data_IF_874465582355
#
_entry.id   IF_874465582355
#
_cell.length_a   1.000
_cell.length_b   1.000
_cell.length_c   1.000
_cell.angle_alpha   90.00
_cell.angle_beta   90.00
_cell.angle_gamma   90.00
#
_symmetry.space_group_name_H-M   'P 1'
#
loop_
_entity.id
_entity.type
_entity.pdbx_description
1 polymer ?
#
# COMPACT_ATOMS: atom_id res chain seq x y z
N UNK A 1 -4.44 -14.86 23.39
CA UNK A 1 -4.91 -14.22 22.23
C UNK A 1 -4.89 -15.13 21.20
N UNK A 2 -3.92 -15.09 20.43
CA UNK A 2 -3.01 -15.94 19.16
C UNK A 2 -3.20 -16.89 19.00
N UNK A 3 -2.97 -17.56 20.29
CA UNK A 3 -2.79 -18.87 20.47
C UNK A 3 -4.26 -19.72 20.36
N UNK A 4 -5.07 -19.15 20.43
CA UNK A 4 -6.51 -19.26 20.28
C UNK A 4 -7.27 -18.98 19.38
N UNK A 5 -7.10 -17.96 18.54
CA UNK A 5 -7.38 -17.40 16.77
C UNK A 5 -6.51 -18.69 16.41
N UNK A 6 -5.12 -18.91 15.87
CA UNK A 6 -4.47 -20.30 15.36
C UNK A 6 -5.04 -21.44 15.57
N UNK A 7 -5.66 -21.64 16.49
CA UNK A 7 -6.32 -23.30 16.92
C UNK A 7 -7.39 -22.79 16.64
N UNK A 8 -8.38 -22.21 16.50
CA UNK A 8 -9.95 -22.08 16.11
C UNK A 8 -9.56 -22.18 14.29
N UNK A 9 -8.92 -22.28 14.00
CA UNK A 9 -8.59 -21.86 12.05
C UNK A 9 -9.44 -20.65 11.53
N UNK A 10 -9.76 -19.68 12.23
CA UNK A 10 -10.77 -18.75 11.76
C UNK A 10 -9.49 -17.90 11.06
N UNK A 11 -9.78 -17.08 9.49
CA UNK A 11 -8.94 -16.39 8.77
C UNK A 11 -9.08 -14.78 9.65
N UNK A 12 -7.49 -15.10 9.79
CA UNK A 12 -7.54 -13.18 10.12
C UNK A 12 -6.69 -12.53 9.10
N UNK A 13 -6.87 -11.15 9.62
CA UNK A 13 -6.17 -10.14 8.54
C UNK A 13 -4.52 -10.08 8.31
N UNK A 14 -3.66 -10.50 7.30
CA UNK A 14 -2.70 -10.52 7.18
C UNK A 14 -1.64 -9.52 7.98
N UNK A 15 -1.88 -8.36 8.22
CA UNK A 15 -0.63 -7.73 8.83
C UNK A 15 -0.87 -7.59 10.09
N UNK A 16 -1.15 -8.15 11.12
CA UNK A 16 -1.47 -9.12 11.98
C UNK A 16 0.16 -10.05 12.19
N UNK A 17 0.69 -10.79 11.19
CA UNK A 17 1.40 -11.19 10.95
C UNK A 17 2.30 -10.42 10.63
N UNK A 18 2.92 -9.67 10.00
CA UNK A 18 3.80 -8.42 10.17
C UNK A 18 4.00 -7.72 10.95
N UNK A 19 3.45 -7.85 12.47
CA UNK A 19 3.81 -7.24 13.69
C UNK A 19 2.41 -6.03 13.65
N UNK A 20 1.80 -5.61 13.25
CA UNK A 20 0.65 -4.88 13.81
C UNK A 20 -0.29 -5.64 15.25
N UNK A 21 -0.40 -4.59 16.00
CA UNK A 21 -0.97 -4.90 17.20
C UNK A 21 -2.58 -4.88 16.96
N UNK A 22 -3.16 -3.95 16.62
CA UNK A 22 -4.27 -3.69 15.90
C UNK A 22 -4.35 -2.86 14.30
N UNK A 23 -5.18 -3.00 13.86
CA UNK A 23 -5.56 -2.59 12.40
C UNK A 23 -5.87 -0.96 12.43
N UNK A 24 -6.66 -0.97 13.95
CA UNK A 24 -6.48 1.03 14.10
C UNK A 24 -5.79 1.55 14.22
N UNK A 25 -4.38 0.92 14.36
CA UNK A 25 -3.50 1.69 15.20
C UNK A 25 -2.59 2.15 14.07
N UNK A 26 -3.41 1.99 12.44
CA UNK A 26 -2.73 2.93 10.94
C UNK A 26 -3.23 4.27 11.30
N UNK A 27 -4.25 4.90 12.07
CA UNK A 27 -4.68 6.21 12.23
C UNK A 27 -4.97 6.08 13.83
N UNK A 28 -4.88 5.67 14.73
CA UNK A 28 -5.12 5.89 16.08
C UNK A 28 -4.48 7.19 16.60
N UNK A 29 -4.70 8.11 17.18
CA UNK A 29 -3.97 9.01 18.02
C UNK A 29 -3.33 8.45 19.31
N UNK A 30 -3.86 7.37 19.51
CA UNK A 30 -3.45 6.35 20.66
C UNK A 30 -2.18 5.40 20.66
N UNK A 31 -2.27 4.97 18.89
CA UNK A 31 -1.01 3.96 18.98
C UNK A 31 0.45 4.61 19.12
N UNK A 32 1.40 2.87 19.77
CA UNK A 32 2.93 3.26 20.13
C UNK A 32 3.25 3.83 18.79
N UNK A 33 4.52 3.83 19.14
CA UNK A 33 5.34 4.54 18.19
C UNK A 33 5.45 3.09 16.72
N UNK A 34 5.98 2.21 17.79
CA UNK A 34 6.27 0.85 16.66
C UNK A 34 5.20 0.50 15.52
N UNK A 35 3.56 0.65 16.67
CA UNK A 35 2.34 0.21 16.01
C UNK A 35 2.44 1.48 14.39
N UNK A 36 2.69 2.40 14.71
CA UNK A 36 2.87 3.54 13.52
C UNK A 36 3.51 3.52 12.70
N UNK A 37 5.50 3.16 12.74
CA UNK A 37 6.23 2.86 12.16
C UNK A 37 5.90 1.84 11.12
N UNK A 38 5.24 0.65 12.08
CA UNK A 38 4.92 -0.46 11.05
C UNK A 38 4.11 -0.69 10.24
N UNK A 39 2.61 0.25 10.41
CA UNK A 39 1.80 0.39 9.63
C UNK A 39 2.05 1.90 8.35
N UNK A 40 3.04 2.44 8.82
CA UNK A 40 3.88 3.82 7.87
C UNK A 40 4.68 2.45 6.43
N UNK A 41 5.18 1.50 7.82
CA UNK A 41 5.91 0.37 6.44
C UNK A 41 5.22 -0.86 5.31
N UNK A 42 3.88 -0.88 6.30
CA UNK A 42 2.97 -1.94 5.17
C UNK A 42 2.00 -1.22 4.19
N UNK A 43 2.04 0.32 4.53
CA UNK A 43 1.03 0.90 3.86
C UNK A 43 1.61 1.84 2.58
N UNK A 44 3.07 1.92 2.78
CA UNK A 44 4.46 2.10 1.58
C UNK A 44 4.28 1.02 0.74
N UNK A 45 4.21 -0.22 1.40
CA UNK A 45 4.56 -1.25 0.18
C UNK A 45 2.85 -1.84 -0.62
N UNK A 46 2.08 -1.31 0.19
CA UNK A 46 0.97 -1.43 -0.58
C UNK A 46 0.32 -0.21 -1.70
N UNK A 47 0.95 0.80 -1.40
CA UNK A 47 0.71 2.31 -2.10
C UNK A 47 1.88 1.68 -3.46
N UNK A 48 3.35 1.25 -3.30
CA UNK A 48 4.37 0.59 -4.22
C UNK A 48 3.40 0.13 -5.16
N UNK A 49 2.51 -1.56 -4.70
CA UNK A 49 1.91 -2.56 -5.51
C UNK A 49 0.80 -1.37 -6.17
N UNK A 50 -0.54 -0.99 -5.66
CA UNK A 50 -0.84 0.06 -6.38
C UNK A 50 -0.87 0.61 -7.63
N UNK A 51 -0.07 1.64 -7.37
CA UNK A 51 1.59 2.58 -8.42
C UNK A 51 1.62 1.57 -9.57
N UNK A 52 2.28 0.35 -9.26
CA UNK A 52 2.76 -0.45 -10.69
C UNK A 52 1.91 -1.18 -11.11
N UNK A 53 0.66 -1.36 -10.15
CA UNK A 53 -0.92 -2.43 -11.20
C UNK A 53 -1.27 -1.11 -11.77
N UNK A 54 -1.71 0.06 -11.66
CA UNK A 54 -2.07 1.18 -12.35
C UNK A 54 -1.29 1.57 -13.71
N UNK A 55 0.39 1.42 -13.23
CA UNK A 55 1.19 1.71 -14.54
C UNK A 55 1.15 0.91 -15.62
N UNK A 56 0.69 -0.80 -15.03
CA UNK A 56 1.14 -1.42 -15.82
C UNK A 56 -0.49 -1.40 -16.49
N UNK A 57 -1.66 -1.37 -16.15
CA UNK A 57 -2.95 -1.27 -16.96
C UNK A 57 -2.89 -0.03 -18.03
N UNK A 58 -2.03 1.00 -17.14
CA UNK A 58 -1.89 2.49 -18.34
C UNK A 58 -0.98 1.87 -19.30
N UNK A 59 -0.44 1.15 -19.25
CA UNK A 59 0.39 0.58 -20.31
C UNK A 59 -0.36 -0.53 -21.23
N UNK A 60 -1.12 -1.11 -20.72
CA UNK A 60 -1.72 -1.93 -21.47
C UNK A 60 -3.12 -1.57 -22.15
N UNK A 61 -3.63 -0.17 -22.21
CA UNK A 61 -4.36 0.83 -22.58
C UNK A 61 -4.27 1.09 -24.19
N UNK A 62 -4.63 0.27 -25.36
CA UNK A 62 -4.31 1.26 -26.46
C UNK A 62 -4.81 2.65 -26.48
N UNK A 63 -3.89 3.05 -27.28
CA UNK A 63 -4.33 4.73 -27.07
C UNK A 63 -5.28 5.16 -27.54
N UNK A 64 -6.47 5.64 -26.69
CA UNK A 64 -7.70 6.09 -27.63
C UNK A 64 -7.41 7.65 -28.01
N UNK A 65 -7.80 7.98 -29.74
CA UNK A 65 -7.36 9.36 -29.77
C UNK A 65 -7.91 10.62 -28.78
N UNK A 66 -8.65 10.13 -27.50
CA UNK A 66 -9.65 11.45 -27.25
C UNK A 66 -8.68 11.30 -25.16
N UNK A 67 -7.63 10.41 -25.41
CA UNK A 67 -7.18 11.36 -24.32
C UNK A 67 -5.99 11.60 -23.99
N UNK A 68 -5.54 12.13 -25.36
CA UNK A 68 -4.29 12.61 -24.66
C UNK A 68 -3.89 14.44 -24.11
N UNK A 69 -5.03 15.23 -23.84
CA UNK A 69 -4.84 16.46 -22.90
C UNK A 69 -4.70 16.17 -21.18
N UNK A 70 -4.14 14.65 -20.86
CA UNK A 70 -3.95 14.90 -19.11
C UNK A 70 -3.13 14.27 -18.48
N UNK A 71 -1.87 13.42 -19.67
CA UNK A 71 -0.57 12.67 -18.82
C UNK A 71 0.28 13.32 -18.23
N UNK A 72 0.55 13.89 -16.76
CA UNK A 72 1.88 13.81 -17.10
C UNK A 72 3.04 12.41 -17.10
N UNK A 73 3.57 12.72 -17.81
CA UNK A 73 4.75 12.19 -18.54
C UNK A 73 5.12 10.93 -17.24
N UNK A 74 5.65 9.84 -18.18
CA UNK A 74 6.17 9.02 -17.06
C UNK A 74 7.48 9.03 -16.65
N UNK A 75 8.16 10.10 -17.19
CA UNK A 75 9.67 10.76 -16.91
C UNK A 75 9.28 11.86 -15.92
N UNK A 76 8.09 12.43 -15.63
CA UNK A 76 8.09 13.12 -14.38
C UNK A 76 8.10 12.68 -13.31
N UNK A 77 7.44 11.42 -13.06
CA UNK A 77 6.58 10.40 -12.18
C UNK A 77 7.87 9.79 -11.62
N UNK A 78 8.84 9.14 -12.91
CA UNK A 78 10.68 8.61 -12.16
C UNK A 78 11.35 10.08 -11.60
N UNK A 79 11.72 11.38 -12.34
CA UNK A 79 12.11 12.45 -11.62
C UNK A 79 12.04 12.40 -9.98
N UNK A 80 10.93 12.32 -9.68
CA UNK A 80 10.72 12.28 -8.32
C UNK A 80 10.89 11.54 -7.50
N UNK A 81 11.10 10.39 -7.71
CA UNK A 81 10.95 9.03 -7.33
C UNK A 81 13.03 9.22 -6.86
N UNK A 82 13.55 9.76 -7.63
CA UNK A 82 14.77 9.81 -8.13
C UNK A 82 15.54 10.75 -6.81
N UNK A 83 14.53 12.02 -6.21
CA UNK A 83 14.73 13.16 -5.62
C UNK A 83 14.33 12.52 -3.71
N UNK A 84 13.73 11.07 -3.67
CA UNK A 84 13.54 11.23 -2.16
C UNK A 84 13.87 9.95 -2.44
#
# INVERSE_FOLDING_TARGET
VWARIKASGVRYHWAYDKGMKRLSCSFCVLASREDLECAARLTRAEAYRQVADELALMQSVEPDHRHAAGLYSAEQCARRMADA
#
